data_IF_965002224202
#
_entry.id   IF_965002224202
#
_cell.length_a   1.000
_cell.length_b   1.000
_cell.length_c   1.000
_cell.angle_alpha   90.00
_cell.angle_beta   90.00
_cell.angle_gamma   90.00
#
_symmetry.space_group_name_H-M   'P 1'
#
loop_
_entity.id
_entity.type
_entity.pdbx_description
1 polymer ?
#
# COMPACT_ATOMS: atom_id res chain seq x y z
N UNK A 1 -14.31 9.19 -22.36
CA UNK A 1 -12.99 9.06 -22.39
C UNK A 1 -11.92 9.40 -24.07
N UNK A 2 -13.00 9.51 -25.06
CA UNK A 2 -12.38 10.00 -26.08
C UNK A 2 -11.54 11.40 -26.25
N UNK A 3 -13.09 12.20 -25.50
CA UNK A 3 -12.27 13.93 -25.43
C UNK A 3 -10.80 14.15 -24.67
N UNK A 4 -11.01 12.74 -23.68
CA UNK A 4 -9.18 13.14 -23.22
C UNK A 4 -7.66 12.45 -24.03
N UNK A 5 -8.45 11.49 -24.41
CA UNK A 5 -7.62 10.35 -25.60
C UNK A 5 -7.30 11.80 -27.03
N UNK A 6 -8.45 12.28 -27.50
CA UNK A 6 -7.85 13.04 -28.77
C UNK A 6 -7.50 14.53 -28.23
N UNK A 7 -8.10 15.40 -27.29
CA UNK A 7 -7.06 16.55 -26.65
C UNK A 7 -6.31 16.33 -25.56
N UNK A 8 -5.72 15.64 -25.64
CA UNK A 8 -4.25 15.49 -24.75
C UNK A 8 -5.02 16.09 -23.43
N UNK A 9 -6.23 16.16 -22.82
CA UNK A 9 -6.29 16.93 -21.60
C UNK A 9 -5.82 16.22 -20.85
N UNK A 10 -5.31 16.78 -19.73
CA UNK A 10 -4.35 16.70 -17.98
C UNK A 10 -5.55 15.93 -17.37
N UNK A 11 -5.47 15.16 -17.14
CA UNK A 11 -6.19 13.93 -16.27
C UNK A 11 -5.76 14.48 -14.94
N UNK A 12 -6.46 15.08 -13.68
CA UNK A 12 -5.50 15.18 -12.42
C UNK A 12 -5.64 13.19 -11.79
N UNK A 13 -7.30 13.28 -11.28
CA UNK A 13 -7.82 12.28 -10.93
C UNK A 13 -8.54 11.27 -12.00
N UNK A 14 -8.75 9.65 -11.66
CA UNK A 14 -9.04 8.74 -12.51
C UNK A 14 -10.12 7.85 -11.55
N UNK A 15 -10.98 7.84 -11.22
CA UNK A 15 -11.44 6.91 -10.42
C UNK A 15 -12.18 5.34 -11.32
N UNK A 16 -11.72 4.55 -11.02
CA UNK A 16 -12.45 3.47 -12.09
C UNK A 16 -13.11 2.45 -10.69
N UNK A 17 -14.48 1.97 -10.75
CA UNK A 17 -15.09 1.21 -9.30
C UNK A 17 -15.85 0.77 -10.32
N UNK A 18 -15.58 -1.11 -10.38
CA UNK A 18 -15.93 -1.85 -10.97
C UNK A 18 -17.48 -2.52 -10.38
N UNK A 19 -18.90 -2.11 -11.07
CA UNK A 19 -19.99 -2.34 -10.53
C UNK A 19 -20.33 -3.56 -11.18
N UNK A 20 -19.71 -4.39 -12.19
CA UNK A 20 -20.51 -5.14 -13.25
C UNK A 20 -19.34 -6.56 -12.45
N UNK A 21 -20.11 -7.28 -11.67
CA UNK A 21 -20.23 -8.64 -11.36
C UNK A 21 -20.12 -9.11 -12.55
N UNK A 22 -19.56 -9.79 -13.19
CA UNK A 22 -19.29 -11.13 -14.51
C UNK A 22 -19.05 -10.31 -15.95
N UNK A 23 -18.80 -9.10 -16.58
CA UNK A 23 -18.44 -8.49 -17.45
C UNK A 23 -16.78 -8.76 -18.22
N UNK A 24 -16.58 -9.69 -18.32
CA UNK A 24 -14.92 -10.04 -18.91
C UNK A 24 -14.89 -9.17 -20.85
N UNK A 25 -16.04 -8.90 -21.31
CA UNK A 25 -16.23 -8.37 -22.31
C UNK A 25 -15.99 -7.35 -22.28
N UNK A 26 -16.02 -6.34 -20.88
CA UNK A 26 -15.91 -4.87 -20.81
C UNK A 26 -14.02 -4.94 -20.11
N UNK A 27 -13.28 -5.82 -19.91
CA UNK A 27 -11.76 -5.57 -20.17
C UNK A 27 -11.16 -4.82 -20.64
N UNK A 28 -11.27 -5.07 -22.30
CA UNK A 28 -10.92 -3.85 -23.11
C UNK A 28 -11.13 -2.70 -23.03
N UNK A 29 -12.25 -2.62 -22.48
CA UNK A 29 -12.55 -0.86 -22.64
C UNK A 29 -12.07 -0.14 -21.09
N UNK A 30 -11.86 -0.90 -20.40
CA UNK A 30 -11.68 -0.73 -19.15
C UNK A 30 -9.48 -0.30 -19.30
N UNK A 31 -8.75 -1.34 -20.24
CA UNK A 31 -7.58 -0.76 -20.37
C UNK A 31 -7.33 0.21 -21.53
N UNK A 32 -8.46 0.66 -22.18
CA UNK A 32 -8.40 1.59 -23.38
C UNK A 32 -8.72 3.09 -22.30
N UNK A 33 -9.56 3.01 -21.10
CA UNK A 33 -9.80 3.93 -20.40
C UNK A 33 -8.06 4.21 -19.74
N UNK A 34 -8.01 3.35 -19.08
CA UNK A 34 -6.40 3.14 -18.00
C UNK A 34 -5.51 4.28 -18.86
N UNK A 35 -5.16 3.30 -20.29
CA UNK A 35 -4.60 3.78 -21.01
C UNK A 35 -4.61 5.34 -21.48
N UNK A 36 -5.80 5.52 -21.35
CA UNK A 36 -5.56 6.75 -22.23
C UNK A 36 -5.57 8.01 -20.54
N UNK A 37 -6.29 7.89 -19.66
CA UNK A 37 -5.65 8.19 -17.99
C UNK A 37 -4.16 8.27 -18.17
N UNK A 38 -3.36 6.98 -18.14
CA UNK A 38 -1.56 7.40 -17.72
C UNK A 38 -1.32 8.20 -18.87
N UNK A 39 -1.60 8.03 -20.44
CA UNK A 39 -0.95 9.17 -21.66
C UNK A 39 -1.28 10.48 -21.22
N UNK A 40 -2.52 10.53 -20.17
CA UNK A 40 -3.11 12.30 -19.86
C UNK A 40 -2.11 12.81 -18.56
N UNK A 41 -1.23 12.35 -17.96
CA UNK A 41 -0.77 12.90 -17.10
C UNK A 41 -1.40 12.30 -16.03
N UNK A 42 -2.28 11.56 -15.70
CA UNK A 42 -2.95 11.35 -14.12
C UNK A 42 -2.04 11.19 -13.10
N UNK A 43 -2.74 12.32 -12.12
CA UNK A 43 -1.52 12.14 -10.68
C UNK A 43 -2.08 11.31 -9.53
N UNK A 44 -3.66 10.65 -9.37
CA UNK A 44 -4.11 10.25 -9.04
C UNK A 44 -4.85 9.22 -9.80
N UNK A 45 -5.06 7.94 -9.08
CA UNK A 45 -5.40 6.77 -9.86
C UNK A 45 -6.19 6.01 -8.55
N UNK A 46 -6.98 6.05 -8.31
CA UNK A 46 -8.20 4.97 -8.13
C UNK A 46 -9.03 3.91 -8.41
N UNK A 47 -8.94 2.71 -8.25
CA UNK A 47 -9.43 1.46 -8.84
C UNK A 47 -9.87 0.26 -7.78
N UNK A 48 -11.06 0.46 -8.22
CA UNK A 48 -11.72 -0.52 -7.55
C UNK A 48 -12.11 -1.79 -8.28
N UNK A 49 -11.33 -2.93 -8.30
CA UNK A 49 -12.10 -4.27 -9.04
C UNK A 49 -11.86 -5.33 -8.03
N UNK A 50 -12.99 -6.32 -8.43
CA UNK A 50 -12.77 -7.77 -7.86
C UNK A 50 -12.08 -8.82 -8.49
N UNK A 51 -12.58 -8.96 -10.33
CA UNK A 51 -12.26 -9.75 -11.18
C UNK A 51 -11.20 -9.06 -12.04
N UNK A 52 -11.12 -7.66 -12.14
CA UNK A 52 -10.18 -7.45 -13.71
C UNK A 52 -8.83 -7.69 -12.96
N UNK A 53 -7.92 -8.21 -14.10
CA UNK A 53 -6.44 -8.21 -13.84
C UNK A 53 -5.71 -6.98 -14.43
N UNK A 54 -5.84 -6.24 -13.19
CA UNK A 54 -5.04 -4.73 -13.20
C UNK A 54 -3.36 -4.44 -13.75
N UNK A 55 -3.16 -4.05 -14.85
CA UNK A 55 -1.75 -3.87 -15.40
C UNK A 55 -1.14 -3.19 -14.61
N UNK A 56 -0.58 -3.66 -13.08
CA UNK A 56 0.28 -3.10 -12.05
C UNK A 56 1.40 -2.69 -12.91
N UNK A 57 2.23 -3.49 -13.93
CA UNK A 57 3.47 -2.86 -13.93
C UNK A 57 3.32 -1.49 -15.09
N UNK A 58 2.56 -1.42 -15.94
CA UNK A 58 1.79 -0.69 -16.50
C UNK A 58 1.47 0.85 -16.04
N UNK A 59 0.83 0.95 -14.74
CA UNK A 59 0.72 1.64 -13.61
C UNK A 59 1.73 2.09 -13.41
N UNK A 60 2.50 1.21 -12.59
CA UNK A 60 3.61 1.60 -11.77
C UNK A 60 5.10 2.51 -12.79
N UNK A 61 4.71 2.44 -14.19
CA UNK A 61 5.50 2.89 -15.32
C UNK A 61 5.55 4.22 -15.57
N UNK A 62 4.10 4.91 -15.16
CA UNK A 62 3.50 6.27 -15.45
C UNK A 62 4.10 7.18 -14.26
N UNK A 63 4.95 8.10 -15.22
CA UNK A 63 5.82 9.08 -14.95
C UNK A 63 5.30 10.58 -14.20
N UNK A 64 3.68 10.42 -14.22
CA UNK A 64 3.16 11.71 -13.53
C UNK A 64 2.06 10.99 -12.41
N UNK A 65 1.88 9.87 -12.06
CA UNK A 65 1.42 9.43 -11.07
C UNK A 65 1.81 9.34 -9.68
N UNK A 66 1.49 9.97 -8.82
CA UNK A 66 1.75 10.27 -7.48
C UNK A 66 1.01 9.56 -6.45
N UNK A 67 -0.25 9.18 -6.69
CA UNK A 67 -1.14 8.52 -5.52
C UNK A 67 -1.76 6.94 -6.57
N UNK A 68 -1.31 6.45 -5.83
CA UNK A 68 -2.11 4.48 -6.32
C UNK A 68 -3.02 4.10 -5.28
N UNK A 69 -4.35 4.20 -5.41
CA UNK A 69 -4.92 3.43 -4.39
C UNK A 69 -5.82 2.03 -5.46
N UNK A 70 -5.21 1.19 -4.49
CA UNK A 70 -6.28 -0.67 -4.91
C UNK A 70 -6.96 -0.62 -3.92
N UNK A 71 -8.53 -1.10 -4.47
CA UNK A 71 -9.19 -1.53 -3.56
C UNK A 71 -9.82 -3.14 -4.42
N UNK A 72 -10.05 -3.78 -3.06
CA UNK A 72 -11.13 -5.49 -3.84
C UNK A 72 -10.07 -6.20 -4.88
N UNK A 73 -9.13 -5.82 -5.16
CA UNK A 73 -8.41 -6.37 -5.90
C UNK A 73 -7.64 -7.74 -5.99
N UNK A 74 -7.21 -8.47 -7.01
CA UNK A 74 -5.90 -9.59 -6.87
C UNK A 74 -4.62 -8.79 -7.70
N UNK A 75 -2.92 -8.70 -6.85
CA UNK A 75 -2.69 -8.49 -7.90
C UNK A 75 -1.74 -9.88 -8.09
N UNK A 76 -1.80 -10.55 -9.31
CA UNK A 76 -0.94 -12.13 -9.22
C UNK A 76 0.25 -11.97 -9.75
N UNK A 77 0.97 -12.56 -9.33
CA UNK A 77 2.55 -12.66 -9.03
C UNK A 77 2.95 -12.47 -10.35
N UNK A 78 3.56 -11.63 -10.66
CA UNK A 78 4.65 -10.75 -11.48
C UNK A 78 5.85 -11.64 -12.16
N UNK A 79 6.00 -12.47 -13.21
CA UNK A 79 7.39 -13.04 -13.41
C UNK A 79 8.51 -11.65 -13.59
N UNK A 80 9.01 -12.45 -12.36
CA UNK A 80 10.64 -11.49 -12.65
C UNK A 80 11.43 -11.23 -13.71
N UNK A 81 10.89 -11.89 -14.69
CA UNK A 81 11.37 -11.42 -16.33
C UNK A 81 10.83 -9.95 -16.84
N UNK A 82 9.72 -9.34 -16.01
CA UNK A 82 9.49 -8.21 -16.74
C UNK A 82 10.14 -7.09 -15.83
N UNK A 83 11.14 -6.78 -16.88
CA UNK A 83 11.86 -5.65 -16.69
C UNK A 83 11.79 -4.92 -14.96
N UNK A 84 12.78 -4.38 -14.31
CA UNK A 84 12.53 -3.73 -13.51
C UNK A 84 11.85 -2.33 -13.84
N UNK A 85 10.52 -2.12 -12.88
CA UNK A 85 9.67 -0.57 -13.07
C UNK A 85 10.06 0.30 -11.72
N UNK A 86 10.19 1.39 -12.47
CA UNK A 86 10.99 2.17 -11.04
C UNK A 86 9.60 3.46 -11.54
N UNK A 87 9.05 3.63 -10.42
CA UNK A 87 7.85 4.56 -10.55
C UNK A 87 8.65 5.85 -9.88
N UNK A 88 9.62 6.82 -10.39
CA UNK A 88 9.91 7.88 -9.61
C UNK A 88 8.87 8.92 -8.74
N UNK A 89 8.02 9.14 -9.41
CA UNK A 89 7.14 9.98 -9.41
C UNK A 89 6.00 9.90 -7.86
N UNK A 90 5.69 8.52 -7.85
CA UNK A 90 4.93 8.22 -6.62
C UNK A 90 4.99 8.52 -5.62
N UNK A 91 4.04 8.61 -4.26
CA UNK A 91 4.35 9.23 -3.32
C UNK A 91 3.46 8.18 -2.37
N UNK A 92 2.42 8.14 -2.85
CA UNK A 92 1.58 7.63 -2.26
C UNK A 92 0.98 5.97 -2.70
N UNK A 93 0.72 5.14 -2.09
CA UNK A 93 0.23 3.55 -2.39
C UNK A 93 -0.73 3.01 -1.08
N UNK A 94 -1.53 2.88 -1.67
CA UNK A 94 -2.94 2.17 -0.52
C UNK A 94 -3.54 0.98 -1.05
N UNK A 95 -3.56 0.17 -0.20
CA UNK A 95 -4.07 -1.09 -0.61
C UNK A 95 -5.09 -1.42 0.42
N UNK A 96 -5.85 -2.03 0.14
CA UNK A 96 -7.73 -2.07 0.41
C UNK A 96 -8.20 -3.45 0.36
N UNK A 97 -8.36 -4.37 0.92
CA UNK A 97 -9.08 -5.46 0.47
C UNK A 97 -8.28 -6.23 -0.52
N UNK A 98 -6.74 -6.04 -0.79
CA UNK A 98 -6.29 -6.58 -1.98
C UNK A 98 -5.64 -8.05 -1.84
N UNK A 99 -5.51 -9.48 -2.74
CA UNK A 99 -5.39 -10.00 -2.41
C UNK A 99 -3.52 -10.39 -2.96
N UNK A 100 -2.72 -10.45 -2.28
CA UNK A 100 -1.17 -10.25 -2.99
C UNK A 100 -0.43 -11.37 -2.20
N UNK A 101 0.58 -11.31 -2.29
CA UNK A 101 1.50 -12.62 -1.72
C UNK A 101 2.89 -11.47 -1.70
N UNK A 102 3.93 -12.04 -0.81
CA UNK A 102 4.67 -11.05 0.10
C UNK A 102 5.62 -11.11 -0.72
N UNK A 103 6.12 -11.85 -2.14
CA UNK A 103 6.87 -11.08 -3.13
C UNK A 103 6.63 -10.05 -3.75
N UNK A 104 5.02 -10.60 -4.48
CA UNK A 104 4.57 -9.30 -5.13
C UNK A 104 4.92 -7.63 -4.05
N UNK A 105 4.25 -8.11 -3.33
CA UNK A 105 4.19 -6.41 -1.62
C UNK A 105 5.92 -6.34 -2.02
N UNK A 106 6.59 -6.64 -2.14
CA UNK A 106 8.51 -6.51 -2.33
C UNK A 106 8.54 -5.67 -3.64
N UNK A 107 7.50 -6.19 -4.72
CA UNK A 107 8.03 -5.97 -5.98
C UNK A 107 7.52 -4.44 -6.01
N UNK A 108 5.98 -4.10 -5.41
CA UNK A 108 5.39 -3.16 -5.29
C UNK A 108 6.24 -1.79 -4.67
N UNK A 109 6.81 -2.27 -3.76
CA UNK A 109 7.74 -1.24 -2.71
C UNK A 109 8.91 -0.62 -3.29
N UNK A 110 9.43 -2.06 -3.68
CA UNK A 110 10.91 -1.58 -4.49
C UNK A 110 10.74 -0.96 -5.64
N UNK A 111 9.58 -0.79 -6.60
CA UNK A 111 9.18 -0.12 -7.87
C UNK A 111 8.81 1.41 -7.90
N UNK A 112 8.36 1.31 -6.01
CA UNK A 112 8.37 3.09 -5.81
C UNK A 112 9.30 3.45 -4.71
N UNK A 113 10.58 4.02 -5.04
CA UNK A 113 11.56 4.24 -4.13
C UNK A 113 11.22 5.63 -3.28
N UNK A 114 10.76 6.85 -3.77
CA UNK A 114 10.66 7.62 -3.53
C UNK A 114 9.16 7.40 -2.59
N UNK A 115 8.29 6.53 -2.30
CA UNK A 115 7.54 6.54 -1.56
C UNK A 115 7.31 7.38 -0.32
N UNK A 116 6.19 7.97 0.16
CA UNK A 116 6.31 8.73 1.62
C UNK A 116 5.28 8.25 2.50
N UNK A 117 4.10 7.96 1.74
CA UNK A 117 2.73 7.22 2.27
C UNK A 117 2.16 6.00 1.66
N UNK A 118 2.75 5.23 3.07
CA UNK A 118 2.09 3.52 2.64
C UNK A 118 0.87 3.11 3.14
N UNK A 119 0.03 2.38 3.00
CA UNK A 119 -1.37 2.52 3.40
C UNK A 119 -1.89 0.71 3.14
N UNK A 120 -1.64 -0.45 4.54
CA UNK A 120 -2.14 -1.50 4.22
C UNK A 120 -3.24 -2.09 5.17
N UNK A 121 -4.52 -2.42 4.23
CA UNK A 121 -5.86 -2.42 5.19
C UNK A 121 -6.07 -3.94 5.09
N UNK A 122 -6.42 -4.77 5.60
CA UNK A 122 -7.46 -6.25 5.25
C UNK A 122 -6.57 -6.97 4.04
N UNK A 123 -5.23 -6.75 3.60
CA UNK A 123 -4.88 -7.66 2.51
C UNK A 123 -4.65 -9.28 3.21
N UNK A 124 -4.97 -10.19 1.67
CA UNK A 124 -5.01 -11.30 1.99
C UNK A 124 -3.78 -12.00 1.40
N UNK A 125 -3.48 -13.06 1.60
CA UNK A 125 -2.16 -13.92 0.98
C UNK A 125 -0.37 -13.27 1.99
N UNK A 126 -0.86 -12.41 2.90
CA UNK A 126 0.46 -11.51 4.00
C UNK A 126 0.33 -12.44 5.01
N UNK A 127 1.43 -13.26 5.20
CA UNK A 127 1.42 -14.14 6.70
C UNK A 127 2.51 -13.37 7.20
N UNK A 128 3.63 -12.81 6.30
CA UNK A 128 4.66 -11.98 6.97
C UNK A 128 5.31 -10.44 6.33
N UNK A 129 4.17 -9.76 6.78
CA UNK A 129 4.48 -8.06 6.41
C UNK A 129 5.99 -7.80 6.61
N UNK A 130 6.74 -7.74 6.12
CA UNK A 130 7.67 -6.90 6.00
C UNK A 130 7.82 -5.90 4.55
N UNK A 131 8.07 -4.57 5.88
CA UNK A 131 8.18 -3.13 4.94
C UNK A 131 9.49 -2.73 4.96
N UNK A 132 10.36 -2.42 4.14
CA UNK A 132 11.80 -1.94 3.64
C UNK A 132 11.71 -0.61 2.82
N UNK A 133 11.62 0.33 3.25
CA UNK A 133 11.48 1.60 2.31
C UNK A 133 12.06 2.96 3.22
N UNK A 134 13.65 3.74 3.09
CA UNK A 134 13.81 4.35 3.41
C UNK A 134 13.62 5.74 3.34
N UNK A 135 12.68 6.00 2.22
CA UNK A 135 11.62 7.10 2.04
C UNK A 135 10.11 7.39 2.65
N UNK A 136 10.17 6.57 2.93
CA UNK A 136 8.45 6.59 4.18
C UNK A 136 8.56 7.20 5.35
N UNK A 137 7.56 8.06 5.42
CA UNK A 137 7.56 9.10 6.64
C UNK A 137 6.28 8.36 7.42
N UNK A 138 4.91 8.35 6.26
CA UNK A 138 3.42 7.78 7.01
C UNK A 138 3.37 6.57 6.54
N UNK A 139 2.93 5.60 6.86
CA UNK A 139 2.82 4.40 7.23
C UNK A 139 1.16 3.82 7.93
N UNK A 140 0.29 3.35 7.54
CA UNK A 140 -0.81 2.43 8.07
C UNK A 140 -0.79 1.77 7.86
N UNK A 141 -1.18 0.64 8.50
CA UNK A 141 -1.54 -0.83 9.04
C UNK A 141 -2.63 -1.18 9.87
N UNK A 142 -3.66 -1.88 8.86
CA UNK A 142 -5.08 -2.71 9.50
C UNK A 142 -4.36 -3.81 8.87
N UNK A 143 -3.67 -4.84 9.55
CA UNK A 143 -3.60 -6.20 9.22
C UNK A 143 -3.04 -7.04 9.77
N UNK A 144 -3.74 -8.49 9.50
CA UNK A 144 -3.57 -8.98 10.93
C UNK A 144 -3.00 -10.46 10.16
N UNK A 145 -1.48 -9.86 10.21
CA UNK A 145 -0.53 -11.00 10.27
C UNK A 145 0.29 -11.69 11.01
N UNK A 146 0.80 -12.64 10.64
CA UNK A 146 1.59 -13.24 12.64
C UNK A 146 2.91 -12.58 12.55
N UNK A 147 3.52 -12.16 11.31
CA UNK A 147 5.05 -11.16 11.71
C UNK A 147 4.70 -10.16 11.21
N UNK A 148 5.30 -8.84 11.82
CA UNK A 148 5.17 -7.44 10.93
C UNK A 148 6.54 -7.17 11.37
N UNK A 149 7.49 -6.93 10.30
CA UNK A 149 8.75 -5.97 10.62
C UNK A 149 8.57 -5.33 9.48
N UNK A 150 9.10 -3.53 10.28
CA UNK A 150 9.03 -2.27 9.95
C UNK A 150 10.48 -1.90 10.09
N UNK A 151 11.20 -1.71 8.66
CA UNK A 151 12.12 -0.92 8.66
C UNK A 151 12.22 0.33 7.79
N UNK A 152 12.16 1.17 8.31
CA UNK A 152 12.12 2.30 7.67
C UNK A 152 12.22 3.65 8.45
N UNK A 153 13.92 3.62 8.47
CA UNK A 153 14.22 4.61 9.03
C UNK A 153 13.86 6.11 9.57
N UNK A 154 13.18 6.79 8.44
CA UNK A 154 12.88 8.00 8.54
C UNK A 154 11.18 8.41 8.63
N UNK A 155 10.96 7.02 9.38
CA UNK A 155 9.14 7.33 9.38
C UNK A 155 9.37 8.23 10.11
N UNK A 156 8.05 8.86 10.29
CA UNK A 156 7.20 9.94 10.97
C UNK A 156 6.05 9.72 12.30
N UNK A 157 5.16 8.72 10.99
CA UNK A 157 4.37 8.50 11.62
C UNK A 157 4.02 6.89 11.29
N UNK A 158 3.15 6.45 12.36
CA UNK A 158 2.71 4.62 12.60
C UNK A 158 1.21 4.78 13.27
N UNK A 159 0.67 4.43 12.46
CA UNK A 159 -0.38 3.97 12.79
C UNK A 159 -0.67 2.08 12.58
N UNK A 160 -1.02 1.92 13.90
CA UNK A 160 -1.25 0.14 13.93
C UNK A 160 -1.99 -0.21 14.42
N UNK A 161 -2.69 -1.60 13.36
CA UNK A 161 -3.52 -2.44 14.05
C UNK A 161 -3.78 -3.76 13.28
N UNK A 162 -2.86 -4.99 14.15
CA UNK A 162 -2.89 -6.27 13.77
C UNK A 162 -2.93 -7.01 15.60
N UNK A 163 -2.50 -8.26 15.28
CA UNK A 163 -2.67 -9.31 16.05
C UNK A 163 -1.58 -9.24 17.23
N UNK A 164 -0.30 -8.67 16.74
CA UNK A 164 0.96 -8.88 17.23
C UNK A 164 1.53 -7.40 17.26
N UNK A 165 2.65 -7.20 18.41
CA UNK A 165 3.26 -5.67 18.03
C UNK A 165 4.44 -5.62 17.08
N UNK A 166 4.63 -5.04 16.25
CA UNK A 166 5.32 -4.94 15.33
C UNK A 166 6.73 -4.66 15.75
N UNK A 167 7.90 -5.71 15.10
CA UNK A 167 9.30 -5.28 15.13
C UNK A 167 9.39 -4.15 14.54
N UNK A 168 10.19 -2.69 14.67
CA UNK A 168 10.73 -2.04 14.07
C UNK A 168 11.74 -1.60 14.43
N UNK A 169 12.35 -0.97 13.27
CA UNK A 169 13.64 -0.16 12.64
C UNK A 169 13.72 1.15 12.80
N UNK A 170 13.64 2.13 13.34
CA UNK A 170 13.53 3.34 12.64
C UNK A 170 14.86 4.42 13.37
N UNK A 171 14.73 5.36 12.88
CA UNK A 171 16.11 6.31 13.32
C UNK A 171 16.10 7.59 13.62
N UNK A 172 14.42 7.99 13.21
CA UNK A 172 13.74 9.12 13.84
C UNK A 172 12.77 9.10 14.55
N UNK A 173 12.59 10.06 15.48
CA UNK A 173 11.48 10.32 16.48
C UNK A 173 10.23 10.34 15.59
N UNK A 174 9.35 9.34 16.07
CA UNK A 174 8.11 9.14 15.42
C UNK A 174 7.15 8.87 16.53
N UNK A 175 6.03 9.54 15.93
CA UNK A 175 4.92 9.27 16.76
C UNK A 175 3.97 7.79 16.13
N UNK A 176 3.63 7.04 17.18
CA UNK A 176 3.61 5.64 16.85
C UNK A 176 2.11 5.37 17.59
N UNK A 177 0.80 5.11 17.26
CA UNK A 177 -0.35 4.83 17.64
C UNK A 177 -0.46 3.16 16.93
N UNK A 178 -0.73 2.42 18.45
CA UNK A 178 -1.18 1.11 18.71
C UNK A 178 -2.49 0.97 18.82
N UNK A 179 -3.17 0.21 18.03
CA UNK A 179 -4.58 0.12 18.44
C UNK A 179 -4.92 -1.63 18.35
N UNK A 180 -5.09 -1.73 20.41
CA UNK A 180 -5.07 -3.08 20.70
C UNK A 180 -6.75 -3.80 20.28
N UNK A 181 -6.98 -5.34 20.33
CA UNK A 181 -7.87 -5.91 20.20
C UNK A 181 -8.06 -6.49 21.43
N UNK A 182 -9.11 -6.55 21.89
CA UNK A 182 -9.70 -7.04 23.20
C UNK A 182 -9.17 -8.18 23.53
N UNK A 183 -8.60 -9.27 23.14
CA UNK A 183 -7.60 -10.37 23.59
C UNK A 183 -6.46 -9.82 24.02
N UNK A 184 -6.28 -8.99 24.65
CA UNK A 184 -5.00 -8.63 25.69
C UNK A 184 -4.49 -10.28 26.87
N UNK A 185 -3.48 -10.47 26.12
CA UNK A 185 -3.21 -11.24 27.28
C UNK A 185 -1.90 -11.48 27.48
N UNK A 186 -1.20 -11.79 28.84
CA UNK A 186 0.07 -11.57 29.21
C UNK A 186 1.38 -11.23 28.13
N UNK A 187 1.06 -12.31 27.34
CA UNK A 187 2.27 -12.29 26.17
C UNK A 187 2.23 -11.12 25.34
N UNK A 188 1.48 -10.79 25.31
CA UNK A 188 1.11 -9.32 24.93
C UNK A 188 1.43 -8.21 25.61
N UNK A 189 1.76 -7.97 26.60
CA UNK A 189 2.14 -7.04 27.80
C UNK A 189 3.74 -7.44 28.16
N UNK A 190 3.87 -8.51 27.33
CA UNK A 190 5.44 -8.76 27.73
C UNK A 190 6.24 -8.08 26.17
N UNK A 191 5.82 -8.34 25.68
CA UNK A 191 5.92 -8.13 23.99
C UNK A 191 6.10 -6.42 24.01
N UNK A 192 4.85 -5.72 24.77
CA UNK A 192 4.32 -4.23 24.87
C UNK A 192 5.53 -3.99 25.80
N UNK A 193 5.98 -4.01 26.61
CA UNK A 193 6.99 -3.67 27.75
C UNK A 193 8.62 -4.38 26.79
N UNK A 194 8.50 -5.19 26.08
CA UNK A 194 10.67 -5.33 25.03
C UNK A 194 9.81 -4.28 24.30
N UNK A 195 8.97 -3.91 23.49
CA UNK A 195 8.74 -2.66 22.57
C UNK A 195 9.02 -1.26 23.19
N UNK A 196 8.10 -0.90 24.20
CA UNK A 196 8.44 0.59 25.00
C UNK A 196 10.32 0.22 25.30
N UNK A 197 11.33 -0.82 25.81
CA UNK A 197 12.19 -1.00 26.59
C UNK A 197 12.59 -0.74 25.84
N UNK A 198 13.24 -0.70 24.78
CA UNK A 198 13.97 -0.45 23.19
C UNK A 198 14.12 1.08 22.97
N UNK A 199 15.24 1.30 23.09
CA UNK A 199 15.49 2.78 23.19
C UNK A 199 15.52 3.15 21.76
N UNK A 200 14.16 3.06 20.63
CA UNK A 200 14.21 3.39 19.95
C UNK A 200 13.29 4.67 19.42
N UNK A 201 14.05 5.46 18.27
CA UNK A 201 13.98 6.97 18.65
C UNK A 201 12.44 7.15 18.11
N UNK A 202 11.77 6.87 19.10
CA UNK A 202 10.02 7.32 18.80
C UNK A 202 9.47 8.58 20.03
N UNK A 203 9.11 9.55 19.37
CA UNK A 203 8.66 10.46 20.30
C UNK A 203 7.32 10.98 21.00
N UNK A 204 6.72 10.15 20.66
CA UNK A 204 5.42 9.76 21.33
C UNK A 204 4.55 8.22 20.80
N UNK A 205 4.49 7.61 21.79
CA UNK A 205 3.07 6.52 21.86
C UNK A 205 2.26 6.71 22.20
N UNK A 206 1.04 6.61 21.38
CA UNK A 206 -0.28 6.29 21.87
C UNK A 206 -0.93 4.74 21.62
N UNK A 207 -1.34 4.22 23.30
CA UNK A 207 -1.80 3.13 22.91
C UNK A 207 -3.60 3.56 22.72
N UNK A 208 -4.23 3.11 22.10
CA UNK A 208 -5.87 2.81 21.73
C UNK A 208 -6.85 1.84 21.81
N UNK A 209 -6.92 0.98 23.74
CA UNK A 209 -8.03 0.23 23.43
C UNK A 209 -9.00 0.49 22.79
N UNK A 210 -9.54 -0.58 21.90
CA UNK A 210 -10.94 -0.38 21.51
C UNK A 210 -11.92 -1.47 22.02
N UNK A 211 -13.10 -0.54 22.97
CA UNK A 211 -13.96 -1.40 23.54
C UNK A 211 -14.79 -2.49 22.54
#
# INVERSE_FOLDING_TARGET
>A
MERYGKGKIPIEKFELSEIFVDSLQLFPMVDKWLLIALQNSVKELVLHFKSYPAPILTILAAKSLRELVLHDCTLMPVSLSCGVVNSNSLRKLSLSNVTLDENMLQTLLNSCPLIVSFIVENCSGLNVLKIKADSLKVLKIIQYCNICNIDAPNLVSLDYKGYEIPELNIARESKIILHCLLSLNTAWFCKLRKFLSNPSSWSEVSLCILK
#
